data_IF_566448788207
#
_entry.id   IF_566448788207
#
_cell.length_a   1.000
_cell.length_b   1.000
_cell.length_c   1.000
_cell.angle_alpha   90.00
_cell.angle_beta   90.00
_cell.angle_gamma   90.00
#
_symmetry.space_group_name_H-M   'P 1'
#
loop_
_entity.id
_entity.type
_entity.pdbx_description
1 polymer ?
#
# COMPACT_ATOMS: atom_id res chain seq x y z
N UNK A 1 37.08 -33.33 11.30
CA UNK A 1 37.63 -32.04 11.12
C UNK A 1 38.30 -31.68 12.46
N UNK A 2 39.83 -30.70 11.85
CA UNK A 2 40.34 -31.06 13.03
C UNK A 2 39.79 -29.36 13.10
N UNK A 3 40.45 -28.59 14.69
CA UNK A 3 40.16 -27.71 15.38
C UNK A 3 40.13 -26.29 14.49
N UNK A 4 41.29 -25.87 13.90
CA UNK A 4 41.66 -25.07 12.62
C UNK A 4 40.26 -24.99 11.28
N UNK A 5 40.22 -26.22 11.10
CA UNK A 5 39.28 -26.38 10.26
C UNK A 5 37.66 -25.79 10.36
N UNK A 6 37.46 -25.28 11.46
CA UNK A 6 35.96 -24.48 12.20
C UNK A 6 36.70 -23.19 12.02
N UNK A 7 37.85 -22.93 11.47
CA UNK A 7 38.08 -21.26 11.34
C UNK A 7 37.90 -21.01 9.77
N UNK A 8 37.87 -21.47 8.68
CA UNK A 8 37.82 -21.41 7.30
C UNK A 8 36.48 -21.46 7.07
N UNK A 9 36.12 -20.92 5.73
CA UNK A 9 35.02 -20.80 5.04
C UNK A 9 34.63 -22.27 4.15
N UNK A 10 33.76 -23.03 4.75
CA UNK A 10 33.29 -24.26 3.41
C UNK A 10 31.87 -23.93 3.27
N UNK A 11 31.75 -24.49 2.69
CA UNK A 11 29.81 -24.59 2.14
C UNK A 11 29.29 -25.06 2.95
N UNK A 12 29.55 -25.93 3.65
CA UNK A 12 28.81 -26.88 4.66
C UNK A 12 28.96 -25.80 6.23
N UNK A 13 30.03 -25.07 6.68
CA UNK A 13 30.08 -24.63 7.84
C UNK A 13 29.38 -22.97 7.53
N UNK A 14 29.26 -22.76 6.26
CA UNK A 14 29.24 -20.82 5.56
C UNK A 14 28.89 -20.32 7.09
N UNK A 15 27.03 -21.02 7.38
CA UNK A 15 26.01 -20.14 7.72
C UNK A 15 26.85 -19.84 8.96
N UNK A 16 27.36 -20.84 10.07
CA UNK A 16 28.17 -20.38 11.48
C UNK A 16 29.27 -19.78 11.72
N UNK A 17 29.91 -19.96 10.42
CA UNK A 17 31.20 -19.33 10.14
C UNK A 17 30.62 -17.54 10.34
N UNK A 18 29.79 -17.29 9.15
CA UNK A 18 29.22 -15.55 8.86
C UNK A 18 28.68 -15.27 10.11
N UNK A 19 27.64 -15.99 10.86
CA UNK A 19 26.90 -15.55 11.66
C UNK A 19 28.07 -15.23 13.25
N UNK A 20 28.79 -16.28 13.10
CA UNK A 20 29.76 -16.09 14.99
C UNK A 20 30.57 -15.28 14.94
N UNK A 21 30.54 -14.50 13.70
CA UNK A 21 31.98 -13.49 13.40
C UNK A 21 30.94 -12.31 14.04
N UNK A 22 29.35 -11.98 14.37
CA UNK A 22 28.94 -10.90 15.25
C UNK A 22 29.10 -11.44 16.44
N UNK A 23 29.60 -12.19 17.07
CA UNK A 23 29.71 -12.77 18.70
C UNK A 23 29.54 -11.12 19.47
N UNK A 24 30.83 -9.94 19.07
CA UNK A 24 30.14 -8.90 19.90
C UNK A 24 29.43 -7.81 19.36
N UNK A 25 28.58 -7.82 18.71
CA UNK A 25 27.67 -6.97 18.30
C UNK A 25 27.09 -6.51 19.20
N UNK A 26 27.14 -5.08 18.93
CA UNK A 26 26.63 -3.81 20.08
C UNK A 26 25.45 -3.59 20.16
N UNK A 27 24.28 -4.38 19.53
CA UNK A 27 23.17 -4.55 19.58
C UNK A 27 22.73 -6.30 19.02
N UNK A 28 21.56 -6.14 19.97
CA UNK A 28 21.27 -7.76 20.32
C UNK A 28 20.22 -8.06 19.51
N UNK A 29 19.27 -7.29 18.75
CA UNK A 29 18.44 -7.09 17.88
C UNK A 29 18.75 -7.25 16.25
N UNK A 30 20.19 -6.19 16.19
CA UNK A 30 20.30 -5.98 15.18
C UNK A 30 21.07 -7.47 14.56
N UNK A 31 21.52 -8.19 16.00
CA UNK A 31 22.43 -9.41 15.80
C UNK A 31 21.55 -10.84 15.19
N UNK A 32 20.27 -10.83 15.86
CA UNK A 32 19.22 -11.71 15.83
C UNK A 32 18.34 -11.32 14.41
N UNK A 33 18.55 -10.44 13.73
CA UNK A 33 18.11 -10.05 12.32
C UNK A 33 19.40 -10.10 11.26
N UNK A 34 20.34 -10.21 11.63
CA UNK A 34 21.44 -10.41 10.89
C UNK A 34 21.48 -11.79 10.76
N UNK A 35 21.71 -12.44 12.07
CA UNK A 35 21.45 -13.73 11.38
C UNK A 35 20.69 -14.58 10.88
N UNK A 36 19.41 -13.83 10.51
CA UNK A 36 18.57 -14.77 10.45
C UNK A 36 18.68 -14.31 8.32
N UNK A 37 18.68 -13.34 8.10
CA UNK A 37 18.71 -12.78 6.98
C UNK A 37 19.97 -13.41 6.35
N UNK A 38 21.18 -13.54 6.90
CA UNK A 38 22.48 -14.48 6.42
C UNK A 38 22.22 -15.56 6.50
N UNK A 39 21.29 -16.37 6.77
CA UNK A 39 21.19 -17.81 7.10
C UNK A 39 20.08 -17.81 6.19
N UNK A 40 19.23 -17.48 5.68
CA UNK A 40 17.81 -17.37 5.22
C UNK A 40 18.79 -16.94 3.25
N UNK A 41 19.35 -16.47 3.44
CA UNK A 41 20.23 -16.05 2.24
C UNK A 41 21.37 -17.14 1.74
N UNK A 42 22.18 -17.82 2.57
CA UNK A 42 23.07 -18.71 2.12
C UNK A 42 22.40 -20.29 2.31
N UNK A 43 21.21 -20.25 2.43
CA UNK A 43 20.29 -21.52 2.32
C UNK A 43 19.63 -21.58 0.95
N UNK A 44 19.19 -20.40 0.56
CA UNK A 44 18.84 -19.64 -0.61
C UNK A 44 19.75 -20.17 -1.76
N UNK A 45 20.88 -19.60 -1.99
CA UNK A 45 22.31 -19.69 -2.73
C UNK A 45 22.65 -21.50 -2.58
N UNK A 46 22.88 -21.93 -1.54
CA UNK A 46 22.71 -23.23 -1.91
C UNK A 46 21.48 -24.56 -2.36
N UNK A 47 20.65 -23.71 -2.30
CA UNK A 47 19.24 -24.57 -2.85
C UNK A 47 19.46 -24.11 -4.47
N UNK A 48 19.69 -23.15 -4.99
CA UNK A 48 19.71 -22.54 -6.39
C UNK A 48 21.05 -22.53 -6.97
N UNK A 49 22.24 -23.12 -6.30
CA UNK A 49 23.45 -23.29 -6.82
C UNK A 49 23.75 -22.38 -7.80
N UNK A 50 23.86 -21.37 -7.96
CA UNK A 50 24.03 -20.22 -9.17
C UNK A 50 25.18 -19.98 -9.77
N UNK A 51 25.35 -20.27 -10.90
CA UNK A 51 26.42 -19.74 -11.80
C UNK A 51 26.98 -18.11 -11.79
N UNK A 52 28.06 -17.79 -11.82
CA UNK A 52 29.00 -16.84 -11.77
C UNK A 52 28.37 -15.62 -12.46
N UNK A 53 27.54 -16.26 -13.38
CA UNK A 53 26.94 -15.07 -14.30
C UNK A 53 25.71 -14.74 -13.57
N UNK A 54 25.07 -15.80 -13.39
CA UNK A 54 23.51 -15.15 -12.75
C UNK A 54 23.44 -14.54 -11.25
N UNK A 55 24.55 -14.58 -10.75
CA UNK A 55 25.39 -14.10 -9.43
C UNK A 55 25.19 -12.50 -10.01
N UNK A 56 26.10 -12.52 -10.59
CA UNK A 56 26.21 -11.14 -11.34
C UNK A 56 25.77 -10.45 -12.18
N UNK A 57 24.48 -11.07 -12.60
CA UNK A 57 23.18 -10.35 -12.99
C UNK A 57 22.40 -9.80 -11.67
N UNK A 58 21.79 -10.84 -10.81
CA UNK A 58 21.56 -10.56 -9.36
C UNK A 58 22.13 -9.17 -8.66
N UNK A 59 23.59 -9.16 -8.88
CA UNK A 59 24.14 -7.84 -8.22
C UNK A 59 23.93 -6.78 -9.27
N UNK A 60 23.97 -7.26 -10.24
CA UNK A 60 23.78 -5.74 -11.26
C UNK A 60 21.74 -5.27 -11.16
N UNK A 61 21.14 -6.29 -10.81
CA UNK A 61 19.85 -5.81 -10.85
C UNK A 61 19.57 -4.79 -9.65
N UNK A 62 20.37 -5.57 -8.06
CA UNK A 62 20.23 -4.60 -7.15
C UNK A 62 20.70 -3.54 -7.19
N UNK A 63 22.13 -3.46 -7.73
CA UNK A 63 22.82 -2.19 -8.52
C UNK A 63 21.77 -1.00 -8.89
N UNK A 64 21.38 -1.41 -9.77
CA UNK A 64 20.14 -0.48 -10.98
C UNK A 64 19.13 -0.09 -9.96
N UNK A 65 18.64 -1.56 -9.54
CA UNK A 65 17.38 -0.61 -8.36
C UNK A 65 17.98 0.27 -7.46
N UNK A 66 19.15 0.77 -6.50
CA UNK A 66 19.36 1.52 -5.93
C UNK A 66 19.91 2.94 -6.66
N UNK A 67 20.37 2.53 -8.21
CA UNK A 67 20.64 3.76 -8.96
C UNK A 67 19.34 4.44 -9.60
N UNK A 68 17.96 3.94 -9.17
CA UNK A 68 16.99 3.75 -9.49
C UNK A 68 16.35 5.06 -8.68
N UNK A 69 16.47 4.73 -7.49
CA UNK A 69 15.82 5.27 -6.16
C UNK A 69 16.32 7.12 -6.47
N UNK A 70 14.95 7.65 -5.85
CA UNK A 70 15.57 9.46 -5.65
C UNK A 70 14.57 9.98 -4.88
N UNK A 71 14.52 11.11 -4.62
CA UNK A 71 13.26 11.72 -3.71
C UNK A 71 11.60 11.28 -4.10
N UNK A 72 11.57 11.08 -4.81
CA UNK A 72 10.15 10.88 -5.73
C UNK A 72 9.75 9.05 -6.17
N UNK A 73 11.29 8.92 -6.25
CA UNK A 73 10.85 7.32 -6.78
C UNK A 73 11.63 6.34 -5.76
N UNK A 74 10.97 5.25 -5.03
CA UNK A 74 11.74 3.84 -4.36
C UNK A 74 11.73 2.76 -5.25
N UNK A 75 12.45 2.57 -5.59
CA UNK A 75 12.32 1.06 -6.47
C UNK A 75 12.54 0.06 -5.75
N UNK A 76 13.55 0.62 -4.62
CA UNK A 76 13.74 -0.85 -3.15
C UNK A 76 12.30 -1.33 -2.73
N UNK A 77 11.58 0.01 -2.38
CA UNK A 77 10.02 -0.42 -1.44
C UNK A 77 9.54 -0.92 -2.81
N UNK A 78 8.97 -0.38 -4.04
CA UNK A 78 8.40 -1.25 -5.44
C UNK A 78 9.19 -2.98 -5.56
N UNK A 79 10.75 -3.07 -5.39
CA UNK A 79 11.06 -4.22 -5.36
C UNK A 79 10.08 -5.01 -3.98
N UNK A 80 10.21 -4.32 -2.75
CA UNK A 80 9.72 -5.27 -1.97
C UNK A 80 8.33 -5.42 -1.99
N UNK A 81 7.32 -4.36 -2.61
CA UNK A 81 5.74 -4.84 -3.03
C UNK A 81 5.68 -5.56 -3.99
N UNK A 82 6.47 -6.07 -4.91
CA UNK A 82 6.42 -6.97 -6.12
C UNK A 82 6.61 -7.47 -5.35
N UNK A 83 7.54 -8.31 -4.53
CA UNK A 83 7.90 -9.64 -3.99
C UNK A 83 6.81 -9.98 -2.82
N UNK A 84 5.88 -9.19 -2.02
CA UNK A 84 4.87 -9.28 -1.56
C UNK A 84 5.25 -9.16 -0.02
N UNK A 85 6.64 -8.83 -0.12
CA UNK A 85 7.34 -8.65 1.26
C UNK A 85 6.80 -7.47 1.78
N UNK A 86 6.37 -6.30 1.90
CA UNK A 86 5.54 -4.85 2.22
C UNK A 86 4.06 -5.65 2.84
N UNK A 87 3.44 -6.37 2.32
CA UNK A 87 2.02 -6.92 2.83
C UNK A 87 2.14 -7.85 3.74
N UNK A 88 3.26 -8.49 3.56
CA UNK A 88 3.95 -9.39 4.62
C UNK A 88 4.16 -8.72 5.67
N UNK A 89 5.00 -7.57 5.91
CA UNK A 89 5.23 -6.88 7.00
C UNK A 89 4.34 -6.01 7.35
N UNK A 90 3.42 -5.19 6.47
CA UNK A 90 2.09 -4.70 6.83
C UNK A 90 1.03 -5.55 8.07
N UNK A 91 0.36 -7.01 7.38
CA UNK A 91 -0.26 -8.35 7.99
C UNK A 91 0.69 -8.89 9.33
N UNK A 92 2.02 -8.64 9.29
CA UNK A 92 2.44 -8.91 10.91
C UNK A 92 2.24 -7.95 11.76
N UNK A 93 2.30 -6.60 11.67
CA UNK A 93 2.22 -5.81 12.78
C UNK A 93 0.92 -4.99 12.76
N UNK A 94 0.10 -5.49 12.11
CA UNK A 94 -1.52 -4.77 11.98
C UNK A 94 -2.29 -6.03 12.17
N UNK A 95 -2.28 -7.00 13.38
CA UNK A 95 -2.74 -8.02 13.69
C UNK A 95 -3.75 -7.69 14.48
N UNK A 96 -5.01 -7.66 13.94
CA UNK A 96 -6.17 -6.77 14.36
C UNK A 96 -7.00 -7.81 14.82
N UNK A 97 -7.60 -7.19 16.28
CA UNK A 97 -8.90 -7.83 17.14
C UNK A 97 -9.79 -8.14 15.70
N UNK A 98 -10.52 -9.55 15.39
CA UNK A 98 -11.93 -9.63 14.72
C UNK A 98 -12.70 -8.88 14.79
N UNK A 99 -13.24 -7.97 13.73
CA UNK A 99 -14.02 -7.17 13.45
C UNK A 99 -13.58 -5.77 13.25
N UNK A 100 -12.36 -5.60 13.52
CA UNK A 100 -11.98 -3.83 13.17
C UNK A 100 -11.32 -4.42 11.34
N UNK A 101 -11.20 -3.52 10.91
CA UNK A 101 -11.11 -3.33 9.42
C UNK A 101 -9.50 -3.03 8.85
N UNK A 102 -9.38 -4.65 8.15
CA UNK A 102 -7.75 -4.63 7.64
C UNK A 102 -7.03 -3.54 6.91
N UNK A 103 -5.82 -3.18 6.94
CA UNK A 103 -4.24 -1.96 7.13
C UNK A 103 -4.19 -3.15 5.47
N UNK A 104 -3.55 -2.09 4.81
CA UNK A 104 -2.86 -2.42 3.46
C UNK A 104 -1.85 -1.54 3.58
N UNK A 105 -0.91 -2.04 2.51
CA UNK A 105 0.16 -0.54 2.20
C UNK A 105 -0.05 0.91 1.93
N UNK A 106 0.27 1.48 2.95
CA UNK A 106 -0.11 3.41 2.68
C UNK A 106 0.92 3.00 0.82
N UNK A 107 1.58 2.80 0.02
CA UNK A 107 1.61 3.24 -0.95
C UNK A 107 2.85 4.45 -1.46
N UNK A 108 3.22 4.81 -2.85
CA UNK A 108 4.72 5.47 -2.38
C UNK A 108 3.87 7.29 -2.57
N UNK A 109 2.06 7.17 -3.17
CA UNK A 109 1.86 8.53 -3.38
C UNK A 109 0.90 9.34 -2.18
N UNK A 110 1.30 8.66 -1.14
CA UNK A 110 0.87 9.91 0.23
C UNK A 110 1.55 10.52 0.41
N UNK A 111 0.68 12.18 0.94
CA UNK A 111 0.89 13.50 0.98
C UNK A 111 0.44 14.00 1.84
N UNK A 112 2.04 14.32 2.75
CA UNK A 112 1.58 15.21 3.58
C UNK A 112 0.95 16.71 3.83
N UNK A 113 -0.30 17.26 4.48
CA UNK A 113 -0.57 18.69 3.94
C UNK A 113 -1.89 19.01 3.00
N UNK A 114 -2.41 17.67 2.72
CA UNK A 114 -3.56 17.49 2.20
C UNK A 114 -4.82 18.87 2.60
N UNK A 115 -5.25 19.79 2.08
CA UNK A 115 -6.25 20.13 2.64
C UNK A 115 -7.20 19.67 3.32
N UNK A 116 -7.72 20.55 4.66
CA UNK A 116 -9.03 19.70 5.27
C UNK A 116 -9.64 20.25 4.62
N UNK A 117 -11.32 19.71 4.49
CA UNK A 117 -12.23 19.96 3.42
C UNK A 117 -13.37 19.73 4.33
N UNK A 118 -14.74 20.69 4.17
CA UNK A 118 -16.01 20.46 4.51
C UNK A 118 -16.49 19.22 4.16
N UNK A 119 -17.46 18.49 5.31
CA UNK A 119 -18.08 17.20 4.59
C UNK A 119 -18.60 17.33 3.21
N UNK A 120 -18.75 16.58 2.31
CA UNK A 120 -19.21 16.63 1.07
C UNK A 120 -18.72 17.27 0.30
N UNK A 121 -17.12 18.23 0.17
CA UNK A 121 -16.66 19.08 -1.20
C UNK A 121 -16.10 17.53 -2.44
N UNK A 122 -15.93 18.10 -3.22
CA UNK A 122 -15.67 18.07 -4.49
C UNK A 122 -14.27 17.39 -4.61
N UNK A 123 -13.93 16.10 -4.03
CA UNK A 123 -11.67 15.96 -4.24
C UNK A 123 -11.62 15.83 -5.41
N UNK A 124 -12.34 15.83 -6.87
CA UNK A 124 -11.83 15.96 -7.92
C UNK A 124 -11.81 17.53 -8.76
N UNK A 125 -10.08 17.88 -8.75
CA UNK A 125 -10.17 19.30 -9.49
C UNK A 125 -9.77 19.68 -10.78
N UNK A 126 -9.60 18.77 -11.32
CA UNK A 126 -9.64 18.49 -12.59
C UNK A 126 -11.01 18.20 -13.57
N UNK A 127 -11.78 18.07 -13.29
CA UNK A 127 -13.08 17.35 -13.43
C UNK A 127 -13.02 16.20 -14.66
N UNK A 128 -12.53 15.02 -14.55
CA UNK A 128 -12.26 14.43 -15.27
C UNK A 128 -12.43 12.79 -14.48
N UNK A 129 -13.41 12.35 -15.53
CA UNK A 129 -13.62 11.12 -14.83
C UNK A 129 -15.22 11.03 -14.40
N UNK A 130 -15.75 9.81 -13.98
CA UNK A 130 -17.29 9.22 -13.77
C UNK A 130 -17.64 9.85 -12.51
N UNK A 131 -18.57 10.44 -12.02
CA UNK A 131 -19.05 11.25 -10.64
C UNK A 131 -18.94 10.25 -9.93
N UNK A 132 -18.70 10.53 -9.00
CA UNK A 132 -18.91 9.56 -7.45
C UNK A 132 -18.98 9.96 -6.48
N UNK A 133 -20.12 9.89 -5.55
CA UNK A 133 -20.17 9.25 -4.05
C UNK A 133 -19.73 8.60 -3.19
N UNK A 134 -19.15 8.92 -2.62
CA UNK A 134 -18.41 8.07 -1.34
C UNK A 134 -18.73 8.34 0.05
N UNK A 135 -19.05 7.52 0.79
CA UNK A 135 -19.75 7.81 1.95
C UNK A 135 -19.74 6.43 3.02
N UNK A 136 -19.54 6.59 4.20
CA UNK A 136 -19.95 5.27 5.15
C UNK A 136 -19.72 6.14 6.69
N UNK A 137 -19.52 5.32 7.28
CA UNK A 137 -19.40 5.36 9.02
C UNK A 137 -17.74 4.70 9.51
N UNK A 138 -17.32 5.67 10.65
CA UNK A 138 -16.34 5.36 11.05
C UNK A 138 -16.91 4.83 12.60
N UNK A 139 -15.90 2.97 12.95
CA UNK A 139 -16.92 3.23 14.72
C UNK A 139 -16.15 2.22 14.51
N UNK A 140 -15.70 2.43 16.60
CA UNK A 140 -15.47 1.29 17.35
C UNK A 140 -15.52 -0.06 17.10
N UNK A 141 -14.67 -1.25 17.47
CA UNK A 141 -14.87 -2.62 17.43
C UNK A 141 -16.25 -3.18 18.41
N UNK A 142 -16.88 -2.10 19.11
CA UNK A 142 -18.41 -1.78 19.88
C UNK A 142 -19.51 -1.89 18.79
N UNK A 143 -19.58 -1.18 17.68
CA UNK A 143 -20.17 -0.71 17.15
C UNK A 143 -20.61 1.40 17.17
N UNK A 144 -20.09 1.53 18.34
CA UNK A 144 -20.66 2.72 18.67
C UNK A 144 -19.93 3.85 17.48
N UNK A 145 -20.32 5.37 17.26
CA UNK A 145 -19.32 5.87 16.42
C UNK A 145 -18.36 7.01 17.13
N UNK A 146 -16.91 7.10 16.28
CA UNK A 146 -16.33 7.70 16.50
C UNK A 146 -16.13 8.90 16.03
N UNK A 147 -16.64 10.19 16.83
CA UNK A 147 -16.46 11.64 16.30
C UNK A 147 -14.88 12.26 16.35
N UNK A 148 -15.13 13.28 15.64
CA UNK A 148 -13.41 13.93 15.11
C UNK A 148 -12.49 12.51 14.67
N UNK A 149 -13.10 11.73 14.04
CA UNK A 149 -12.34 11.13 13.03
C UNK A 149 -11.44 11.72 12.35
N UNK A 150 -10.31 12.01 11.53
CA UNK A 150 -9.73 12.32 11.05
C UNK A 150 -9.15 11.61 9.61
N UNK A 151 -10.36 11.62 8.39
CA UNK A 151 -10.44 10.64 7.23
C UNK A 151 -9.25 11.26 5.96
N UNK A 152 -8.44 11.16 5.77
CA UNK A 152 -7.44 11.65 4.80
C UNK A 152 -7.46 10.03 3.51
N UNK A 153 -8.11 10.73 2.13
CA UNK A 153 -8.16 10.10 1.08
C UNK A 153 -7.13 10.26 0.06
N UNK A 154 -6.64 9.46 -0.73
CA UNK A 154 -6.42 9.62 -2.10
C UNK A 154 -6.55 9.31 -3.15
N UNK A 155 -6.40 8.93 -4.40
CA UNK A 155 -6.76 8.27 -5.79
C UNK A 155 -5.92 8.85 -6.69
N UNK A 156 -5.80 7.86 -8.04
CA UNK A 156 -4.97 8.37 -9.60
C UNK A 156 -6.26 8.68 -10.15
N UNK A 157 -6.21 10.00 -10.46
CA UNK A 157 -7.06 10.20 -11.63
C UNK A 157 -7.69 9.56 -12.59
N UNK A 158 -8.66 10.24 -14.00
CA UNK A 158 -8.57 9.16 -14.65
C UNK A 158 -7.45 8.81 -15.60
N UNK A 159 -6.22 9.21 -15.60
CA UNK A 159 -5.47 8.78 -16.33
C UNK A 159 -4.43 7.70 -16.05
N UNK A 160 -4.61 7.63 -14.81
CA UNK A 160 -4.15 6.72 -13.68
C UNK A 160 -2.81 6.78 -13.09
N UNK A 161 -2.68 8.86 -12.94
CA UNK A 161 -1.68 9.48 -12.05
C UNK A 161 -2.35 10.05 -10.78
N UNK A 162 -1.37 10.18 -9.83
CA UNK A 162 -1.31 10.89 -8.84
C UNK A 162 -0.80 12.23 -9.20
N UNK A 163 -1.29 12.93 -8.45
CA UNK A 163 -0.81 14.58 -8.89
C UNK A 163 0.20 14.81 -8.57
N UNK A 164 1.26 14.06 -7.40
CA UNK A 164 2.77 14.28 -7.67
C UNK A 164 3.26 14.06 -8.48
N UNK A 165 2.55 12.96 -9.52
CA UNK A 165 3.53 11.82 -10.60
C UNK A 165 3.41 13.39 -11.66
N UNK A 166 2.57 14.14 -11.53
CA UNK A 166 1.89 15.34 -12.86
C UNK A 166 1.83 16.63 -12.65
N UNK A 167 3.05 17.16 -11.88
CA UNK A 167 2.72 18.65 -11.31
C UNK A 167 2.97 19.72 -12.39
N UNK A 168 2.20 20.35 -12.37
CA UNK A 168 1.85 21.58 -13.45
C UNK A 168 1.13 20.93 -14.49
N UNK A 169 0.44 19.51 -14.34
CA UNK A 169 -0.26 19.33 -15.31
C UNK A 169 -1.76 19.00 -14.58
N UNK A 170 -1.58 18.59 -13.33
CA UNK A 170 -3.10 18.07 -12.47
C UNK A 170 -2.75 19.71 -11.63
N UNK A 171 -4.17 19.89 -10.61
CA UNK A 171 -4.65 21.15 -9.77
C UNK A 171 -2.96 20.29 -8.29
N UNK A 172 -2.49 21.19 -7.78
CA UNK A 172 -2.37 20.38 -6.33
C UNK A 172 -3.77 19.95 -5.75
N UNK A 173 -3.08 18.81 -4.94
CA UNK A 173 -4.11 17.86 -4.23
C UNK A 173 -5.17 17.74 -4.90
N UNK A 174 -5.18 17.63 -6.31
CA UNK A 174 -6.33 17.27 -6.96
C UNK A 174 -6.28 15.43 -6.91
N UNK A 175 -8.05 15.25 -6.29
CA UNK A 175 -8.11 13.59 -5.89
C UNK A 175 -7.93 13.84 -4.40
N UNK A 176 -7.52 14.71 -3.47
CA UNK A 176 -7.00 14.32 -2.31
C UNK A 176 -7.90 15.31 -1.19
N UNK A 177 -8.26 15.10 0.05
CA UNK A 177 -8.97 15.82 0.64
C UNK A 177 -8.60 14.77 2.39
N UNK A 178 -8.27 16.04 3.41
CA UNK A 178 -8.88 15.04 4.74
C UNK A 178 -10.25 15.77 5.36
N UNK A 179 -10.70 14.65 5.98
CA UNK A 179 -12.55 15.15 6.39
C UNK A 179 -12.17 14.86 7.70
N UNK A 180 -13.23 15.21 8.46
CA UNK A 180 -13.39 14.78 9.86
C UNK A 180 -14.89 14.39 10.33
N UNK A 181 -14.87 13.38 11.00
CA UNK A 181 -16.84 12.79 10.88
C UNK A 181 -17.15 13.85 12.38
N UNK A 182 -18.03 13.98 12.66
CA UNK A 182 -19.29 14.18 13.83
C UNK A 182 -19.23 13.20 14.13
N UNK A 183 -20.53 13.59 15.83
CA UNK A 183 -20.49 12.82 16.64
C UNK A 183 -21.40 11.23 16.13
N UNK A 184 -22.08 11.28 14.87
CA UNK A 184 -22.89 10.48 14.00
C UNK A 184 -21.67 9.08 13.40
N UNK A 185 -20.75 9.75 13.02
CA UNK A 185 -19.15 8.99 12.84
C UNK A 185 -19.51 8.77 11.04
N UNK A 186 -20.41 9.67 10.61
CA UNK A 186 -20.26 9.10 9.13
C UNK A 186 -19.22 10.71 8.45
N UNK A 187 -18.84 10.16 7.39
CA UNK A 187 -18.51 10.59 5.95
C UNK A 187 -19.03 10.41 4.75
N UNK A 188 -19.15 11.67 4.28
CA UNK A 188 -19.23 11.87 2.30
C UNK A 188 -18.26 12.61 1.87
N UNK A 189 -18.30 12.34 0.64
CA UNK A 189 -17.48 13.65 -0.12
C UNK A 189 -17.35 12.77 -1.58
N UNK A 190 -17.78 13.87 -2.78
CA UNK A 190 -17.45 13.82 -4.52
C UNK A 190 -16.41 13.28 -4.13
N UNK A 191 -16.18 12.56 -5.45
CA UNK A 191 -14.74 12.11 -6.62
C UNK A 191 -15.15 11.54 -7.98
N UNK A 192 -14.29 10.97 -8.25
CA UNK A 192 -14.49 10.17 -9.21
C UNK A 192 -14.29 8.79 -9.37
N UNK A 193 -14.86 7.89 -10.12
CA UNK A 193 -14.63 6.31 -10.20
C UNK A 193 -13.39 6.21 -10.50
N UNK A 194 -12.52 5.63 -9.15
CA UNK A 194 -10.84 4.96 -9.45
C UNK A 194 -10.69 4.01 -10.65
N UNK A 195 -9.50 4.34 -11.47
CA UNK A 195 -9.50 2.98 -12.31
C UNK A 195 -8.08 2.34 -12.01
N UNK A 196 -8.10 1.26 -12.30
CA UNK A 196 -6.95 0.50 -11.97
C UNK A 196 -5.26 1.22 -13.13
N UNK A 197 -4.33 1.37 -12.19
CA UNK A 197 -3.07 2.04 -13.03
C UNK A 197 -1.69 1.21 -12.87
N UNK A 198 -0.86 1.04 -14.06
CA UNK A 198 0.41 0.21 -13.80
C UNK A 198 1.16 1.17 -12.80
N UNK A 199 2.06 0.22 -11.39
CA UNK A 199 3.38 0.81 -10.58
C UNK A 199 4.15 1.22 -12.07
N UNK A 200 5.08 2.12 -11.23
CA UNK A 200 5.90 2.40 -12.33
C UNK A 200 6.61 1.26 -12.98
N UNK A 201 7.03 1.12 -14.41
CA UNK A 201 7.41 -0.10 -15.09
C UNK A 201 8.82 -0.21 -16.22
N UNK A 202 9.16 1.15 -15.97
CA UNK A 202 10.31 1.59 -16.73
C UNK A 202 11.50 1.41 -15.97
N UNK A 203 11.82 0.61 -14.76
CA UNK A 203 12.89 0.62 -14.18
C UNK A 203 13.14 -0.48 -13.89
N UNK A 204 14.30 -1.41 -13.25
CA UNK A 204 14.40 -2.75 -12.95
C UNK A 204 13.12 -3.74 -12.67
N UNK A 205 12.51 -3.10 -12.01
CA UNK A 205 11.57 -3.97 -11.50
C UNK A 205 10.21 -3.97 -12.39
N UNK A 206 9.89 -3.03 -13.17
CA UNK A 206 9.27 -3.38 -14.38
C UNK A 206 9.27 -4.35 -15.57
N UNK A 207 10.94 -4.33 -15.69
CA UNK A 207 11.62 -5.76 -16.64
C UNK A 207 11.15 -6.92 -15.70
N UNK A 208 11.80 -7.17 -14.28
CA UNK A 208 11.68 -8.28 -13.71
C UNK A 208 10.49 -8.83 -13.69
N UNK A 209 9.07 -8.12 -13.70
CA UNK A 209 7.74 -8.52 -14.20
C UNK A 209 7.61 -9.30 -15.86
N UNK A 210 8.13 -8.15 -15.85
CA UNK A 210 7.91 -8.73 -17.89
C UNK A 210 8.49 -9.62 -18.11
N UNK A 211 9.81 -9.96 -17.58
CA UNK A 211 10.34 -11.41 -17.65
C UNK A 211 9.43 -12.32 -17.28
N UNK A 212 9.22 -12.53 -15.61
CA UNK A 212 8.49 -13.39 -15.07
C UNK A 212 6.85 -13.95 -16.12
N UNK A 213 6.45 -12.78 -16.88
CA UNK A 213 5.27 -12.83 -17.64
C UNK A 213 4.03 -11.74 -16.31
N UNK A 214 4.45 -11.30 -15.52
CA UNK A 214 3.86 -10.66 -14.80
C UNK A 214 3.23 -9.00 -15.32
N UNK A 215 2.40 -8.52 -15.30
CA UNK A 215 1.36 -7.26 -15.53
C UNK A 215 2.03 -6.14 -13.97
N UNK A 216 2.09 -5.26 -14.85
CA UNK A 216 1.95 -3.81 -13.60
C UNK A 216 0.98 -3.29 -13.21
N UNK A 217 -0.28 -3.73 -13.30
CA UNK A 217 -1.73 -3.29 -13.00
C UNK A 217 -1.70 -3.66 -11.84
N UNK A 218 -2.04 -2.79 -11.16
CA UNK A 218 -2.90 -2.56 -9.62
C UNK A 218 -4.63 -2.16 -9.86
N UNK A 219 -5.07 -2.91 -9.46
CA UNK A 219 -6.98 -2.93 -9.64
C UNK A 219 -7.31 -1.38 -8.95
N UNK A 220 -8.69 -0.96 -9.64
CA UNK A 220 -8.69 0.38 -9.13
C UNK A 220 -9.15 0.09 -7.57
N UNK A 221 -8.61 1.54 -6.67
CA UNK A 221 -8.90 1.65 -5.58
C UNK A 221 -8.82 3.34 -4.94
N UNK A 222 -8.84 3.54 -3.83
CA UNK A 222 -9.07 4.85 -3.06
C UNK A 222 -8.18 4.17 -1.71
N UNK A 223 -7.24 4.54 -1.76
CA UNK A 223 -6.83 4.94 -0.25
C UNK A 223 -7.37 5.48 0.67
N UNK A 224 -7.17 5.41 1.78
CA UNK A 224 -7.67 6.03 3.08
C UNK A 224 -6.22 6.02 4.20
N UNK A 225 -6.16 7.26 5.15
CA UNK A 225 -5.54 6.94 6.05
C UNK A 225 -6.52 7.70 7.56
N UNK A 226 -6.83 6.77 8.30
CA UNK A 226 -7.54 6.78 9.54
C UNK A 226 -7.18 7.13 10.77
N UNK A 227 -7.49 8.22 11.51
CA UNK A 227 -6.97 8.18 12.75
C UNK A 227 -7.89 9.00 13.76
N UNK A 228 -7.90 8.02 14.76
CA UNK A 228 -8.89 8.69 15.82
C UNK A 228 -7.89 8.42 17.52
N UNK A 229 -8.44 9.67 18.54
CA UNK A 229 -7.96 9.63 19.58
C UNK A 229 -7.89 8.49 20.26
N UNK A 230 -6.67 7.71 20.69
CA UNK A 230 -7.38 6.82 21.43
C UNK A 230 -7.25 5.61 20.34
N UNK A 231 -7.37 5.37 19.41
CA UNK A 231 -7.11 4.39 18.42
C UNK A 231 -6.30 3.96 17.51
N UNK A 232 -5.80 2.89 16.85
CA UNK A 232 -4.79 2.86 16.32
C UNK A 232 -5.15 3.23 14.72
N UNK A 233 -4.13 3.93 14.58
CA UNK A 233 -4.05 4.53 12.74
C UNK A 233 -4.55 3.36 11.79
N UNK A 234 -5.85 3.43 11.32
CA UNK A 234 -5.59 2.41 10.25
C UNK A 234 -5.27 3.01 8.45
N UNK A 235 -4.71 2.67 7.93
CA UNK A 235 -3.99 3.06 6.72
C UNK A 235 -4.74 1.41 5.96
N UNK A 236 -5.49 1.88 4.67
CA UNK A 236 -5.83 0.65 4.12
C UNK A 236 -6.69 1.40 2.46
N UNK A 237 -7.21 0.36 1.72
CA UNK A 237 -7.45 0.83 0.48
C UNK A 237 -9.35 0.43 0.45
N UNK A 238 -9.65 0.71 -0.86
CA UNK A 238 -10.79 -0.20 -0.89
C UNK A 238 -10.72 -0.23 -2.52
N UNK A 239 -10.95 -1.62 -2.45
CA UNK A 239 -11.65 -1.92 -4.07
C UNK A 239 -12.10 -1.97 -4.60
N UNK A 240 -12.63 -1.99 -6.23
CA UNK A 240 -13.52 -2.47 -7.03
C UNK A 240 -13.70 -3.71 -7.14
N UNK A 241 -14.90 -4.25 -7.07
CA UNK A 241 -14.84 -5.55 -7.27
C UNK A 241 -14.96 -6.51 -8.58
N UNK A 242 -14.98 -5.48 -9.43
CA UNK A 242 -15.73 -5.71 -10.55
C UNK A 242 -14.29 -5.21 -11.73
N UNK A 243 -13.03 -5.17 -10.79
CA UNK A 243 -11.76 -4.41 -11.69
C UNK A 243 -11.17 -5.53 -12.30
N UNK A 244 -10.95 -6.05 -13.79
CA UNK A 244 -10.11 -6.86 -14.23
C UNK A 244 -8.87 -7.45 -13.92
N UNK A 245 -8.05 -6.32 -12.74
CA UNK A 245 -6.85 -7.19 -11.86
C UNK A 245 -7.27 -7.33 -10.54
N UNK A 246 -8.46 -7.36 -10.13
CA UNK A 246 -8.75 -7.55 -8.77
C UNK A 246 -8.15 -8.93 -8.19
N UNK A 247 -8.14 -9.88 -9.00
CA UNK A 247 -7.55 -11.24 -8.48
C UNK A 247 -6.09 -11.40 -8.54
N UNK A 248 -5.29 -10.34 -9.35
CA UNK A 248 -3.77 -10.43 -9.74
C UNK A 248 -2.80 -8.75 -9.62
N UNK A 249 -3.53 -8.13 -8.40
CA UNK A 249 -2.76 -6.74 -8.37
C UNK A 249 -0.92 -7.12 -8.20
N UNK A 250 -0.49 -6.45 -8.92
CA UNK A 250 0.95 -6.43 -8.95
C UNK A 250 1.42 -6.41 -7.13
N UNK A 251 0.92 -5.63 -6.60
CA UNK A 251 1.48 -5.51 -5.66
C UNK A 251 0.88 -6.54 -4.04
N UNK A 252 -0.04 -7.34 -3.92
CA UNK A 252 -0.86 -8.45 -3.45
C UNK A 252 -1.99 -6.94 -2.55
N UNK A 253 -2.04 -6.47 -2.96
CA UNK A 253 -2.52 -4.72 -1.73
C UNK A 253 -3.90 -5.45 -1.34
N UNK A 254 -5.04 -6.18 -2.16
CA UNK A 254 -6.46 -7.13 -2.31
C UNK A 254 -5.98 -7.74 -1.49
N UNK A 255 -7.32 -7.54 -0.46
CA UNK A 255 -7.87 -8.44 0.72
C UNK A 255 -9.45 -8.83 0.55
N UNK A 256 -10.06 -9.32 0.76
CA UNK A 256 -11.83 -9.54 0.50
C UNK A 256 -12.48 -8.67 1.54
N UNK A 257 -12.08 -8.61 2.48
CA UNK A 257 -12.72 -7.71 3.19
C UNK A 257 -12.91 -6.26 2.94
N UNK A 258 -11.92 -6.30 1.99
CA UNK A 258 -11.61 -4.14 1.62
C UNK A 258 -12.05 -4.36 -0.10
N UNK A 259 -12.95 -5.35 -0.81
CA UNK A 259 -14.04 -4.98 -1.62
C UNK A 259 -15.21 -4.21 -1.78
N UNK A 260 -15.23 -3.06 -1.81
CA UNK A 260 -16.26 -2.34 -1.32
C UNK A 260 -17.36 -2.37 -2.47
N UNK A 261 -18.36 -2.05 -2.67
CA UNK A 261 -19.66 -1.66 -3.80
C UNK A 261 -19.77 -0.83 -4.13
N UNK A 262 -19.38 -0.78 -5.53
CA UNK A 262 -19.29 0.53 -6.78
C UNK A 262 -20.62 0.20 -7.32
N UNK A 263 -21.36 0.95 -6.83
CA UNK A 263 -22.90 1.06 -7.71
C UNK A 263 -23.48 2.07 -8.23
N UNK A 264 -23.83 1.54 -9.65
CA UNK A 264 -23.91 3.01 -10.84
C UNK A 264 -25.61 3.64 -10.51
N UNK A 265 -25.89 4.65 -10.23
CA UNK A 265 -27.31 4.95 -9.37
C UNK A 265 -27.65 6.26 -10.49
N UNK A 266 -29.00 5.92 -10.71
CA UNK A 266 -29.54 7.04 -11.64
C UNK A 266 -31.02 7.59 -11.04
N UNK A 267 -30.78 8.14 -9.67
CA UNK A 267 -31.98 8.85 -8.62
C UNK A 267 -31.60 10.24 -8.38
N UNK A 268 -32.60 10.41 -9.47
CA UNK A 268 -32.35 12.24 -9.55
C UNK A 268 -33.14 12.53 -8.62
N UNK A 269 -33.58 12.33 -7.36
CA UNK A 269 -33.29 13.00 -6.32
C UNK A 269 -32.38 12.44 -5.43
N UNK A 270 -31.31 11.70 -5.46
CA UNK A 270 -30.59 11.54 -4.70
C UNK A 270 -29.23 12.58 -5.62
N UNK A 271 -29.34 12.26 -7.28
CA UNK A 271 -28.55 13.39 -7.59
C UNK A 271 -28.44 14.47 -7.41
N UNK A 272 -29.53 15.16 -7.05
CA UNK A 272 -30.16 16.60 -6.52
C UNK A 272 -29.54 16.92 -4.84
N UNK A 273 -29.81 15.88 -3.84
CA UNK A 273 -29.21 15.66 -2.65
C UNK A 273 -27.92 16.10 -2.37
N UNK A 274 -26.76 15.47 -3.62
CA UNK A 274 -25.52 15.83 -3.39
C UNK A 274 -24.54 16.62 -4.44
N UNK A 275 -25.60 17.01 -5.11
CA UNK A 275 -25.08 17.97 -6.23
C UNK A 275 -24.53 17.28 -7.53
N UNK A 276 -25.12 15.88 -7.79
CA UNK A 276 -25.23 15.55 -9.36
C UNK A 276 -25.84 15.71 -10.52
N UNK A 277 -25.53 16.09 -11.48
CA UNK A 277 -26.71 16.22 -12.73
C UNK A 277 -27.70 15.35 -12.55
N UNK A 278 -27.43 13.56 -12.84
CA UNK A 278 -27.95 12.86 -12.95
C UNK A 278 -27.42 11.00 -12.87
N UNK A 279 -26.86 10.96 -13.27
CA UNK A 279 -25.96 9.60 -12.88
C UNK A 279 -24.65 9.69 -12.38
N UNK A 280 -24.73 8.64 -11.46
CA UNK A 280 -23.42 8.52 -10.21
C UNK A 280 -23.30 7.72 -9.66
N UNK A 281 -21.66 7.40 -9.87
CA UNK A 281 -21.43 5.75 -8.94
C UNK A 281 -21.40 6.66 -7.48
N UNK A 282 -21.82 5.10 -7.03
CA UNK A 282 -22.35 4.83 -5.31
C UNK A 282 -20.91 4.15 -4.91
N UNK A 283 -20.36 4.75 -3.70
CA UNK A 283 -19.73 3.59 -3.30
C UNK A 283 -19.46 3.54 -1.86
N UNK A 284 -20.11 2.79 -1.13
CA UNK A 284 -20.36 2.75 0.57
C UNK A 284 -19.55 1.98 0.88
N UNK A 285 -18.48 2.47 2.38
CA UNK A 285 -17.44 1.56 2.90
C UNK A 285 -17.40 2.20 4.49
N UNK A 286 -17.88 1.04 5.34
CA UNK A 286 -17.68 1.16 7.08
C UNK A 286 -16.27 1.22 6.99
N UNK A 287 -15.52 1.47 8.35
CA UNK A 287 -14.31 1.40 8.60
C UNK A 287 -14.47 1.05 10.39
N UNK A 288 -13.85 0.30 10.78
CA UNK A 288 -14.20 -0.19 12.18
C UNK A 288 -12.56 0.05 12.65
N UNK A 289 -12.21 0.67 13.34
CA UNK A 289 -10.97 1.07 14.78
C UNK A 289 -10.89 0.35 15.32
N UNK A 290 -9.72 -0.20 15.69
CA UNK A 290 -9.10 -0.44 17.28
C UNK A 290 -8.46 -0.05 17.75
N UNK A 291 -8.89 0.03 19.27
CA UNK A 291 -8.73 0.95 20.24
C UNK A 291 -6.71 0.32 20.25
N UNK A 292 -6.17 1.81 20.57
CA UNK A 292 -4.52 1.66 20.55
C UNK A 292 -4.21 0.82 21.63
N UNK A 293 -3.47 -0.12 21.96
CA UNK A 293 -2.63 -1.10 23.14
C UNK A 293 -1.87 0.33 23.99
N UNK A 294 -2.70 0.21 24.92
CA UNK A 294 -1.85 1.19 26.23
C UNK A 294 -0.81 1.04 26.89
#
# INVERSE_FOLDING_TARGET
MTADQKHYFSEDNSIELVTGRNHDAKSERLKTILEVVTRKLHEAVKEIEPSHEEWMQAILFLTRTGQMCDQSRQEFILLSDVLGVSMLVDSINHRKPNGASESTVLGPFHVEGAPERSMGENICLDAKGEETFVHGRITDTKGAPINNATIDVWQANDEGFYDVQQKGLQPDFNLRGVFRTGEDGRYWFRAVRPKFYPIPNDGPVGQLLGVLGRHPYRPAHLHYLIKADGFETLITHIFDRDDPYISSDAVFGVKESLLAEFKRTHDESRAAEYGFNTEFWEIKQNFVLAKAST
#
